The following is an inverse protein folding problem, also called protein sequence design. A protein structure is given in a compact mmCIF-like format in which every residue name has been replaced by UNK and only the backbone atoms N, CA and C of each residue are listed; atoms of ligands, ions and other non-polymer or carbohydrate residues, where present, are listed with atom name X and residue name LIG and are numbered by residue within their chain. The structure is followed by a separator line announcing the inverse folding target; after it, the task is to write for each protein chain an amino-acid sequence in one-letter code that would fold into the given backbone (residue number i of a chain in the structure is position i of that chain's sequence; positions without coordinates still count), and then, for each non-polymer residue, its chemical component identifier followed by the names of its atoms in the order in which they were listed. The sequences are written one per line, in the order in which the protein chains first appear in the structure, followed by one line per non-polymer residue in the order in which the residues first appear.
data_IF_288376003443
#
_entry.id   IF_288376003443
#
_cell.length_a   1.000
_cell.length_b   1.000
_cell.length_c   1.000
_cell.angle_alpha   90.00
_cell.angle_beta   90.00
_cell.angle_gamma   90.00
#
_symmetry.space_group_name_H-M   'P 1'
#
loop_
_entity.id
_entity.type
_entity.pdbx_description
1 polymer ?
#
# COMPACT_ATOMS: atom_id res chain seq x y z
N UNK A 1 -16.38 -31.89 13.92
CA UNK A 1 -15.13 -30.91 13.46
C UNK A 1 -16.24 -30.02 12.81
N UNK A 2 -16.45 -28.72 12.90
CA UNK A 2 -16.92 -27.25 12.31
C UNK A 2 -16.32 -27.16 11.18
N UNK A 3 -16.17 -27.29 10.37
CA UNK A 3 -14.67 -26.59 9.62
C UNK A 3 -15.28 -25.63 9.15
N UNK A 4 -14.61 -24.54 9.72
CA UNK A 4 -14.97 -23.32 9.59
C UNK A 4 -14.15 -22.54 8.37
N UNK A 5 -13.62 -23.08 7.57
CA UNK A 5 -12.85 -22.20 6.20
C UNK A 5 -13.56 -22.37 5.34
N UNK A 6 -14.31 -20.68 5.38
CA UNK A 6 -15.32 -20.39 4.73
C UNK A 6 -14.23 -19.68 3.33
N UNK A 7 -15.07 -19.75 2.49
CA UNK A 7 -14.26 -18.94 1.48
C UNK A 7 -13.62 -17.89 1.42
N UNK A 8 -11.87 -17.29 1.00
CA UNK A 8 -11.27 -16.44 1.37
C UNK A 8 -11.17 -15.66 -0.08
N UNK A 9 -11.01 -14.39 0.22
CA UNK A 9 -10.51 -13.62 -0.28
C UNK A 9 -9.10 -12.84 -0.44
N UNK A 10 -8.36 -13.20 -0.97
CA UNK A 10 -6.77 -12.40 -0.56
C UNK A 10 -6.66 -11.25 -1.51
N UNK A 11 -6.03 -9.67 -0.83
CA UNK A 11 -5.55 -8.91 -1.72
C UNK A 11 -4.16 -8.85 -1.65
N UNK A 12 -3.64 -8.69 -2.77
CA UNK A 12 -2.24 -8.48 -2.70
C UNK A 12 -1.87 -7.67 -3.98
N UNK A 13 -0.64 -6.92 -3.74
CA UNK A 13 -0.24 -6.20 -4.87
C UNK A 13 1.27 -5.13 -4.67
N UNK A 14 1.51 -4.06 -5.32
CA UNK A 14 2.29 -3.24 -5.02
C UNK A 14 2.12 -1.97 -5.87
N UNK A 15 2.74 -1.12 -5.49
CA UNK A 15 2.94 0.41 -5.50
C UNK A 15 4.15 1.54 -5.59
N UNK A 16 4.34 1.90 -6.48
CA UNK A 16 5.30 2.79 -6.43
C UNK A 16 4.29 4.22 -6.49
N UNK A 17 5.07 4.85 -5.02
CA UNK A 17 4.35 6.14 -4.80
C UNK A 17 6.18 7.19 -4.88
N UNK A 18 5.41 8.33 -5.32
CA UNK A 18 6.30 10.02 -5.33
C UNK A 18 5.54 10.54 -4.13
N UNK A 19 6.54 10.60 -3.21
CA UNK A 19 6.05 12.06 -2.27
C UNK A 19 7.09 13.26 -2.31
N UNK A 20 5.83 13.87 -1.44
CA UNK A 20 6.65 15.19 -1.33
C UNK A 20 6.90 15.67 0.11
N UNK A 21 7.78 15.92 1.36
CA UNK A 21 8.49 16.28 2.49
C UNK A 21 7.99 17.95 2.41
N UNK A 22 7.15 18.49 2.90
CA UNK A 22 6.61 20.05 3.12
C UNK A 22 8.09 20.66 4.38
N UNK A 23 8.62 20.06 5.18
CA UNK A 23 9.58 20.25 6.48
C UNK A 23 10.93 19.64 5.95
N UNK A 24 11.85 20.22 7.01
CA UNK A 24 13.56 19.64 6.78
C UNK A 24 13.28 18.31 6.85
N UNK A 25 14.18 17.44 5.89
CA UNK A 25 14.34 16.08 6.52
C UNK A 25 15.13 15.61 7.74
N UNK A 26 15.87 16.58 8.80
CA UNK A 26 16.14 16.94 10.28
C UNK A 26 15.20 17.00 11.48
N UNK A 27 13.80 17.09 10.79
CA UNK A 27 13.14 17.68 11.70
C UNK A 27 11.81 16.52 11.32
N UNK A 28 10.77 16.47 11.88
CA UNK A 28 9.36 16.11 12.02
C UNK A 28 8.60 16.10 11.14
N UNK A 29 8.57 16.14 9.66
CA UNK A 29 8.10 16.70 8.33
C UNK A 29 6.74 16.31 8.00
N UNK A 30 5.56 17.24 7.99
CA UNK A 30 4.06 16.51 6.96
C UNK A 30 5.19 16.13 5.43
N UNK A 31 4.27 15.40 5.04
CA UNK A 31 4.39 15.16 3.79
C UNK A 31 3.19 14.13 3.07
N UNK A 32 3.06 14.59 1.75
CA UNK A 32 2.30 14.09 0.88
C UNK A 32 2.46 13.16 -0.31
N UNK A 33 2.12 11.96 -0.84
CA UNK A 33 2.14 11.12 -2.00
C UNK A 33 1.19 10.28 -3.14
N UNK A 34 1.12 10.18 -3.94
CA UNK A 34 0.35 9.73 -4.84
C UNK A 34 1.59 8.34 -5.44
N UNK A 35 0.61 7.78 -6.07
CA UNK A 35 1.17 6.54 -6.63
C UNK A 35 0.19 5.95 -7.98
N UNK A 36 1.14 4.79 -8.39
CA UNK A 36 0.16 4.02 -9.17
C UNK A 36 1.27 2.92 -9.15
N UNK A 37 0.24 1.29 -9.10
CA UNK A 37 0.53 -0.14 -9.03
C UNK A 37 -0.38 -1.14 -9.75
N UNK A 38 0.14 -2.38 -9.03
CA UNK A 38 -1.47 -3.17 -9.41
C UNK A 38 -1.81 -4.12 -8.07
N UNK A 39 -3.17 -4.25 -8.41
CA UNK A 39 -4.04 -5.09 -7.05
C UNK A 39 -4.35 -6.44 -7.73
N UNK A 40 -4.51 -7.70 -6.95
CA UNK A 40 -4.79 -8.84 -7.39
C UNK A 40 -5.56 -9.16 -5.90
N UNK A 41 -6.81 -10.11 -6.83
CA UNK A 41 -7.91 -10.67 -5.82
C UNK A 41 -7.32 -12.19 -6.15
N UNK A 42 -7.34 -12.58 -5.13
CA UNK A 42 -6.92 -14.21 -5.07
C UNK A 42 -8.31 -15.13 -4.38
N UNK A 43 -9.24 -15.58 -5.32
CA UNK A 43 -10.09 -16.49 -4.85
C UNK A 43 -10.23 -18.13 -4.39
N UNK A 44 -10.15 -18.35 -3.11
CA UNK A 44 -9.80 -19.90 -2.52
C UNK A 44 -11.69 -20.13 -2.87
N UNK A 45 -11.87 -21.24 -2.66
CA UNK A 45 -13.13 -22.03 -2.34
C UNK A 45 -12.83 -23.63 -2.40
N UNK A 46 -12.89 -23.85 -0.57
CA UNK A 46 -13.11 -25.35 -0.48
C UNK A 46 -14.43 -26.28 -0.91
N UNK A 47 -15.43 -25.57 -1.15
CA UNK A 47 -16.70 -25.79 -1.71
C UNK A 47 -16.83 -25.92 -3.35
N UNK A 48 -16.53 -25.24 -3.66
CA UNK A 48 -16.58 -24.93 -5.64
C UNK A 48 -15.02 -24.86 -5.80
N UNK A 49 -14.61 -26.03 -6.14
CA UNK A 49 -13.07 -25.21 -6.77
C UNK A 49 -12.96 -24.64 -8.43
N UNK A 50 -13.90 -24.93 -8.95
CA UNK A 50 -14.15 -24.39 -10.29
C UNK A 50 -14.56 -23.26 -10.23
N UNK A 51 -14.89 -22.25 -9.24
CA UNK A 51 -14.63 -20.56 -8.76
C UNK A 51 -13.47 -20.39 -8.60
N UNK A 52 -12.24 -21.05 -8.04
CA UNK A 52 -11.21 -20.59 -8.11
C UNK A 52 -10.50 -19.66 -9.25
N UNK A 53 -9.69 -18.90 -8.76
CA UNK A 53 -8.87 -17.66 -9.78
C UNK A 53 -8.39 -16.41 -8.95
N UNK A 54 -7.86 -15.42 -10.15
CA UNK A 54 -7.32 -14.54 -9.70
C UNK A 54 -7.56 -13.05 -10.92
N UNK A 55 -8.43 -12.11 -10.40
CA UNK A 55 -8.17 -10.96 -11.20
C UNK A 55 -7.05 -10.00 -10.83
N UNK A 56 -6.84 -9.25 -11.54
CA UNK A 56 -5.83 -8.28 -11.71
C UNK A 56 -6.00 -6.96 -12.38
N UNK A 57 -5.62 -5.72 -11.69
CA UNK A 57 -5.22 -4.87 -12.50
C UNK A 57 -4.72 -3.33 -11.48
N UNK A 58 -5.01 -2.30 -12.81
CA UNK A 58 -4.12 -1.00 -11.57
C UNK A 58 -4.84 -0.59 -10.58
N UNK A 59 -4.12 0.16 -9.86
CA UNK A 59 -4.74 1.29 -9.38
C UNK A 59 -3.47 2.42 -8.50
N UNK A 60 -4.47 2.83 -8.13
CA UNK A 60 -3.79 4.61 -7.67
C UNK A 60 -4.08 4.98 -6.46
N UNK A 61 -3.05 5.17 -5.45
CA UNK A 61 -2.61 5.32 -4.33
C UNK A 61 -2.90 7.27 -4.51
N UNK A 62 -2.89 7.86 -2.88
CA UNK A 62 -3.12 8.86 -2.44
C UNK A 62 -2.92 8.83 -1.05
N UNK A 63 -2.11 9.42 -0.64
CA UNK A 63 -2.01 9.34 1.25
C UNK A 63 -0.69 10.62 1.45
N UNK A 64 -1.11 11.15 2.58
CA UNK A 64 -0.89 12.23 3.85
C UNK A 64 0.04 11.30 5.36
N UNK A 65 1.15 12.28 5.59
CA UNK A 65 1.96 11.74 6.62
C UNK A 65 2.42 12.81 7.44
N UNK A 66 3.89 11.70 8.02
CA UNK A 66 4.58 12.09 8.92
C UNK A 66 6.07 11.70 8.62
N UNK A 67 7.01 12.44 8.31
CA UNK A 67 8.27 11.98 8.23
C UNK A 67 9.06 12.40 9.55
N UNK A 68 9.89 11.50 9.85
CA UNK A 68 10.27 11.53 11.29
C UNK A 68 12.05 11.23 10.88
N UNK A 69 12.89 12.36 11.55
CA UNK A 69 14.64 11.90 11.45
C UNK A 69 14.67 11.01 12.19
N UNK A 70 15.00 9.79 11.93
CA UNK A 70 16.44 8.35 12.40
C UNK A 70 17.64 8.31 12.58
N UNK A 71 18.12 9.30 12.55
CA UNK A 71 19.65 9.37 12.14
C UNK A 71 20.09 9.50 10.86
N UNK A 72 20.47 8.25 10.62
CA UNK A 72 21.51 8.06 9.12
C UNK A 72 19.95 7.68 8.13
N UNK A 73 18.78 7.34 8.51
CA UNK A 73 17.68 6.95 8.24
C UNK A 73 16.35 7.40 8.38
N UNK A 74 15.22 7.76 7.89
CA UNK A 74 14.44 8.22 8.23
C UNK A 74 13.40 7.34 8.10
N UNK A 75 12.31 7.83 9.50
CA UNK A 75 10.98 7.18 9.36
C UNK A 75 9.82 7.97 8.98
N UNK A 76 8.58 7.07 8.65
CA UNK A 76 7.21 7.67 8.38
C UNK A 76 6.45 7.06 9.19
N UNK A 77 5.08 7.82 8.93
CA UNK A 77 3.60 7.09 9.53
C UNK A 77 2.90 7.84 8.42
N UNK A 78 1.80 6.82 7.70
CA UNK A 78 0.66 7.59 7.09
C UNK A 78 -0.21 7.01 6.41
N UNK A 79 -0.97 7.54 6.28
CA UNK A 79 -2.47 7.02 5.70
C UNK A 79 -2.72 6.91 4.50
N UNK A 80 -3.60 6.32 4.02
CA UNK A 80 -3.42 5.88 2.53
C UNK A 80 -4.84 5.69 2.36
N UNK A 81 -5.68 6.25 0.99
CA UNK A 81 -6.80 5.98 0.34
C UNK A 81 -6.45 5.28 -1.12
N UNK A 82 -6.51 3.83 -1.67
CA UNK A 82 -5.88 3.13 -2.75
C UNK A 82 -7.26 2.90 -3.39
N UNK A 83 -7.45 2.76 -4.69
CA UNK A 83 -8.08 2.41 -5.54
C UNK A 83 -7.53 1.52 -6.81
N UNK A 84 -8.71 0.40 -6.94
CA UNK A 84 -8.67 -0.53 -8.05
C UNK A 84 -9.37 0.16 -9.50
N UNK A 85 -8.82 -0.61 -10.17
CA UNK A 85 -8.97 0.05 -11.71
C UNK A 85 -9.12 -1.19 -12.24
N UNK A 86 -10.07 -1.47 -13.92
CA UNK A 86 -9.81 -2.63 -14.45
C UNK A 86 -10.68 -3.96 -13.75
N UNK A 87 -10.18 -4.98 -14.00
CA UNK A 87 -10.29 -6.20 -13.23
C UNK A 87 -10.72 -6.40 -11.72
N UNK A 88 -10.25 -5.40 -11.17
CA UNK A 88 -10.20 -4.81 -9.45
C UNK A 88 -10.97 -3.61 -9.53
N UNK A 89 -11.80 -3.17 -10.13
CA UNK A 89 -12.59 -1.81 -10.03
C UNK A 89 -13.87 -2.46 -9.04
N UNK A 90 -13.75 -1.08 -8.30
CA UNK A 90 -15.05 -1.35 -6.79
C UNK A 90 -14.18 -1.67 -5.71
N UNK A 91 -12.87 -1.89 -5.73
CA UNK A 91 -11.66 -2.22 -4.61
C UNK A 91 -11.63 -1.35 -4.03
N UNK A 92 -11.94 -0.59 -3.19
CA UNK A 92 -11.25 0.73 -2.10
C UNK A 92 -10.63 0.41 -0.90
N UNK A 93 -9.81 1.13 -0.14
CA UNK A 93 -8.99 0.15 0.60
C UNK A 93 -8.30 1.84 1.64
N UNK A 94 -8.54 1.59 2.89
CA UNK A 94 -7.76 2.73 2.99
C UNK A 94 -6.46 2.09 4.40
N UNK A 95 -5.39 2.03 4.20
CA UNK A 95 -4.36 1.89 4.96
C UNK A 95 -3.55 3.05 5.48
N UNK A 96 -3.09 2.39 6.72
CA UNK A 96 -2.05 2.76 7.57
C UNK A 96 -1.08 2.05 7.59
N UNK A 97 0.03 2.60 7.47
CA UNK A 97 1.47 2.08 7.12
C UNK A 97 2.55 3.27 8.22
N UNK A 98 3.56 2.38 8.38
CA UNK A 98 4.74 2.79 8.48
C UNK A 98 6.06 2.08 8.00
N UNK A 99 7.35 2.99 7.90
CA UNK A 99 7.96 2.36 6.49
C UNK A 99 9.40 3.27 7.16
N UNK A 100 10.56 2.65 7.02
CA UNK A 100 11.99 3.06 7.25
C UNK A 100 12.22 3.80 5.49
N UNK A 101 12.37 5.07 5.72
CA UNK A 101 13.05 5.68 4.41
C UNK A 101 14.84 5.31 3.96
N UNK A 102 15.11 5.15 3.35
CA UNK A 102 16.41 5.12 3.03
C UNK A 102 17.22 6.07 1.81
N UNK A 103 18.07 7.13 1.93
CA UNK A 103 18.25 7.87 0.92
C UNK A 103 19.22 6.88 0.08
N UNK A 104 19.03 7.59 -1.56
CA UNK A 104 20.08 6.74 -2.48
C UNK A 104 20.41 7.79 -3.08
N UNK A 105 21.53 8.28 -2.87
CA UNK A 105 22.41 9.01 -3.25
C UNK A 105 23.38 10.07 -2.54
N UNK A 106 23.79 10.39 -1.46
CA UNK A 106 24.84 11.23 -1.03
C UNK A 106 24.37 12.79 -0.31
N UNK A 107 22.54 12.72 -0.50
CA UNK A 107 22.34 13.74 0.17
C UNK A 107 22.46 13.44 1.68
N UNK A 108 22.52 14.03 3.19
CA UNK A 108 22.20 14.15 4.22
C UNK A 108 20.81 14.16 4.02
N UNK A 109 20.03 12.88 4.57
CA UNK A 109 18.59 12.40 5.86
C UNK A 109 18.31 13.66 6.51
#
# INVERSE_FOLDING_TARGET
SHDTDGDKTNLYGGMALLGYSFGSPAEVSPMVFGGLGFLTHSYKSDTFPAAEGSESGLALGLGAGLGFPLGSVGGMVAASYNMGFGDVDGTTFVGISAAIQIAVGGGSM
#
